data_IF_728882224167
#
_entry.id   IF_728882224167
#
_cell.length_a   1.000
_cell.length_b   1.000
_cell.length_c   1.000
_cell.angle_alpha   90.00
_cell.angle_beta   90.00
_cell.angle_gamma   90.00
#
_symmetry.space_group_name_H-M   'P 1'
#
loop_
_entity.id
_entity.type
_entity.pdbx_description
1 polymer ?
#
# COMPACT_ATOMS: atom_id res chain seq x y z
N UNK A 1 67.73 15.81 -9.62
CA UNK A 1 67.29 15.24 -8.72
C UNK A 1 65.59 14.51 -8.40
N UNK A 2 65.06 13.84 -7.61
CA UNK A 2 63.78 13.29 -6.96
C UNK A 2 62.91 14.30 -6.53
N UNK A 3 61.97 14.66 -7.02
CA UNK A 3 60.62 13.59 -5.97
C UNK A 3 59.34 14.44 -6.69
N UNK A 4 57.87 13.44 -7.23
CA UNK A 4 56.85 12.62 -6.37
C UNK A 4 56.08 13.84 -6.28
N UNK A 5 55.12 13.28 -6.52
CA UNK A 5 53.69 14.03 -6.63
C UNK A 5 52.36 14.19 -7.49
N UNK A 6 52.07 12.45 -7.34
CA UNK A 6 50.61 12.26 -8.42
C UNK A 6 49.99 12.62 -7.34
N UNK A 7 48.40 13.26 -7.91
CA UNK A 7 47.10 13.21 -7.25
C UNK A 7 46.34 13.95 -8.06
N UNK A 8 45.23 13.18 -8.74
CA UNK A 8 43.93 14.02 -9.56
C UNK A 8 42.96 14.65 -9.09
N UNK A 9 43.16 15.91 -9.18
CA UNK A 9 41.98 16.81 -8.70
C UNK A 9 40.73 16.05 -9.58
N UNK A 10 40.03 15.36 -9.31
CA UNK A 10 38.69 16.14 -8.39
C UNK A 10 37.90 16.96 -9.91
N UNK A 11 37.92 16.25 -10.82
CA UNK A 11 36.24 16.33 -11.89
C UNK A 11 35.32 16.16 -10.68
N UNK A 12 35.32 16.39 -10.12
CA UNK A 12 33.97 16.49 -8.81
C UNK A 12 33.09 17.71 -8.94
N UNK A 13 32.52 18.40 -10.01
CA UNK A 13 31.91 19.32 -9.52
C UNK A 13 31.18 20.22 -11.05
N UNK A 14 30.37 19.55 -11.38
CA UNK A 14 29.28 19.57 -12.39
C UNK A 14 28.83 18.33 -13.01
N UNK A 15 27.17 18.27 -11.68
CA UNK A 15 26.33 18.59 -12.24
C UNK A 15 25.66 18.01 -13.87
N UNK A 16 24.58 16.98 -13.81
CA UNK A 16 24.14 16.96 -14.37
C UNK A 16 23.85 16.06 -15.84
N UNK A 17 24.22 14.78 -16.33
CA UNK A 17 23.43 14.36 -17.32
C UNK A 17 22.79 12.91 -16.86
N UNK A 18 21.45 13.18 -16.35
CA UNK A 18 20.29 11.71 -16.99
C UNK A 18 20.93 10.87 -17.81
N UNK A 19 21.06 8.77 -17.51
CA UNK A 19 20.55 7.92 -17.59
C UNK A 19 21.11 6.63 -17.09
N UNK A 20 20.30 5.61 -16.87
CA UNK A 20 20.79 4.63 -17.00
C UNK A 20 21.59 4.24 -15.46
N UNK A 21 20.63 4.09 -14.62
CA UNK A 21 20.94 2.77 -13.48
C UNK A 21 19.34 2.04 -13.48
N UNK A 22 18.90 1.45 -14.57
CA UNK A 22 18.04 0.80 -14.11
C UNK A 22 17.97 -0.36 -12.82
N UNK A 23 17.61 -0.19 -11.79
CA UNK A 23 17.81 -1.00 -10.59
C UNK A 23 16.43 -1.89 -11.07
N UNK A 24 17.38 -3.18 -11.80
CA UNK A 24 16.54 -4.41 -11.57
C UNK A 24 16.20 -4.67 -10.25
N UNK A 25 15.37 -4.49 -9.27
CA UNK A 25 15.21 -5.03 -8.29
C UNK A 25 14.82 -6.49 -8.51
N UNK A 26 14.55 -7.62 -8.11
CA UNK A 26 14.48 -9.18 -8.36
C UNK A 26 12.78 -9.32 -8.69
N UNK A 27 12.61 -9.72 -9.80
CA UNK A 27 11.22 -10.01 -9.62
C UNK A 27 10.25 -10.78 -8.63
N UNK A 28 9.68 -9.79 -7.67
CA UNK A 28 8.79 -10.82 -6.27
C UNK A 28 7.88 -9.73 -5.96
N UNK A 29 8.08 -8.32 -6.61
CA UNK A 29 7.40 -7.14 -5.95
C UNK A 29 6.53 -6.17 -6.54
N UNK A 30 5.48 -7.49 -8.01
CA UNK A 30 5.21 -6.80 -9.36
C UNK A 30 3.65 -6.82 -9.02
N UNK A 31 3.34 -7.70 -7.91
CA UNK A 31 1.88 -7.48 -7.96
C UNK A 31 1.42 -7.51 -6.46
N UNK A 32 1.80 -6.00 -6.05
CA UNK A 32 0.85 -5.15 -5.17
C UNK A 32 -0.05 -4.16 -6.11
N UNK A 33 -1.18 -4.59 -6.01
CA UNK A 33 -2.79 -3.54 -6.72
C UNK A 33 -1.91 -2.06 -5.74
N UNK A 34 -1.75 -1.06 -7.10
CA UNK A 34 -1.04 -0.20 -6.49
C UNK A 34 -1.91 0.78 -6.37
N UNK A 35 -2.73 0.43 -5.02
CA UNK A 35 -3.50 1.29 -4.11
C UNK A 35 -2.99 2.92 -4.45
N UNK A 36 -4.03 3.63 -5.18
CA UNK A 36 -3.14 5.09 -5.29
C UNK A 36 -3.78 5.51 -4.15
N UNK A 37 -2.93 6.52 -3.11
CA UNK A 37 -3.34 6.58 -1.55
C UNK A 37 -3.94 7.84 -1.55
N UNK A 38 -5.59 7.47 -1.88
CA UNK A 38 -6.45 8.55 -0.90
C UNK A 38 -6.99 8.54 0.20
N UNK A 39 -6.54 7.38 0.83
CA UNK A 39 -7.06 7.62 2.56
C UNK A 39 -6.72 8.57 3.11
N UNK A 40 -5.61 9.52 3.42
CA UNK A 40 -5.26 10.85 3.82
C UNK A 40 -6.18 12.08 3.44
N UNK A 41 -6.68 11.90 2.07
CA UNK A 41 -7.57 13.15 1.78
C UNK A 41 -9.57 12.71 2.33
N UNK A 42 -9.27 11.07 2.37
CA UNK A 42 -10.82 10.96 2.56
C UNK A 42 -10.78 11.24 4.00
N UNK A 43 -9.69 10.80 4.66
CA UNK A 43 -9.81 11.11 5.94
C UNK A 43 -10.15 12.69 6.46
N UNK A 44 -9.40 13.67 5.68
CA UNK A 44 -9.26 14.96 5.86
C UNK A 44 -10.75 15.61 5.28
N UNK A 45 -11.27 14.95 4.63
CA UNK A 45 -12.76 15.42 3.91
C UNK A 45 -13.85 15.00 4.85
N UNK A 46 -13.92 13.51 5.27
CA UNK A 46 -15.10 12.90 5.68
C UNK A 46 -14.60 13.05 7.64
N UNK A 47 -13.47 13.25 7.80
CA UNK A 47 -12.95 12.64 9.16
C UNK A 47 -12.92 11.40 9.70
N UNK A 48 -12.70 10.81 10.97
CA UNK A 48 -12.20 9.43 10.98
C UNK A 48 -13.14 8.82 10.74
N UNK A 49 -14.60 9.29 11.27
CA UNK A 49 -15.97 8.32 11.40
C UNK A 49 -16.57 8.07 10.14
N UNK A 50 -16.42 9.51 9.48
CA UNK A 50 -16.74 9.10 7.87
C UNK A 50 -16.05 8.19 7.07
N UNK A 51 -14.59 8.13 7.45
CA UNK A 51 -14.01 7.43 6.75
C UNK A 51 -14.02 5.53 7.26
N UNK A 52 -14.72 5.52 8.42
CA UNK A 52 -14.43 3.95 9.18
C UNK A 52 -15.79 3.73 8.55
N UNK A 53 -16.84 4.83 8.39
CA UNK A 53 -18.53 4.29 7.91
C UNK A 53 -18.35 3.98 5.90
N UNK A 54 -17.37 4.80 5.38
CA UNK A 54 -17.28 4.56 4.11
C UNK A 54 -16.30 2.75 3.71
N UNK A 55 -15.44 2.84 4.28
CA UNK A 55 -14.61 1.24 4.92
C UNK A 55 -15.73 0.20 4.85
N UNK A 56 -16.62 0.20 5.93
CA UNK A 56 -17.92 -0.03 6.30
C UNK A 56 -18.90 -0.87 5.45
N UNK A 57 -19.58 0.24 4.19
CA UNK A 57 -19.93 0.59 3.06
C UNK A 57 -19.15 -0.54 2.27
N UNK A 58 -17.94 -0.32 1.92
CA UNK A 58 -17.28 -0.84 1.19
C UNK A 58 -17.14 -2.31 1.42
N UNK A 59 -17.25 -2.42 2.36
CA UNK A 59 -17.38 -3.89 3.06
C UNK A 59 -18.67 -4.72 2.40
N UNK A 60 -19.68 -4.12 3.03
CA UNK A 60 -21.40 -4.24 2.48
C UNK A 60 -21.58 -4.36 1.51
N UNK A 61 -20.53 -3.99 0.22
CA UNK A 61 -21.25 -4.02 -1.15
C UNK A 61 -20.22 -5.28 -1.09
N UNK A 62 -19.13 -5.45 -0.86
CA UNK A 62 -18.51 -7.09 -1.63
C UNK A 62 -19.02 -8.20 -1.03
N UNK A 63 -19.44 -8.03 0.28
CA UNK A 63 -19.62 -9.45 1.18
C UNK A 63 -20.95 -10.38 -0.02
N UNK A 64 -20.90 -11.26 0.92
CA UNK A 64 -22.05 -12.24 0.50
C UNK A 64 -22.96 -11.97 1.60
N UNK A 65 -23.98 -11.66 0.99
CA UNK A 65 -25.33 -11.38 1.69
C UNK A 65 -26.12 -12.46 2.94
N UNK A 66 -25.68 -13.62 2.08
CA UNK A 66 -26.23 -15.12 3.06
C UNK A 66 -25.23 -15.28 4.54
N UNK A 67 -23.79 -15.15 3.83
CA UNK A 67 -22.45 -15.75 4.72
C UNK A 67 -22.29 -14.03 5.76
N UNK A 68 -22.98 -13.00 5.43
CA UNK A 68 -22.01 -11.60 6.08
C UNK A 68 -20.35 -11.78 6.09
N UNK A 69 -19.94 -12.02 5.27
CA UNK A 69 -18.44 -12.37 4.83
C UNK A 69 -18.14 -12.20 3.33
N UNK A 70 -16.64 -11.49 3.05
CA UNK A 70 -16.71 -11.20 1.77
C UNK A 70 -16.15 -12.62 1.43
N UNK A 71 -16.27 -13.16 0.35
CA UNK A 71 -15.61 -14.44 -0.20
C UNK A 71 -15.34 -14.44 -1.43
N UNK A 72 -14.26 -15.05 -1.86
CA UNK A 72 -13.72 -15.24 -3.10
C UNK A 72 -14.82 -15.08 -4.22
N UNK A 73 -15.95 -15.53 -4.54
CA UNK A 73 -17.58 -15.88 -5.40
C UNK A 73 -18.07 -14.68 -5.19
N UNK A 74 -18.04 -13.32 -4.09
CA UNK A 74 -18.91 -12.51 -3.82
C UNK A 74 -17.65 -11.56 -4.16
N UNK A 75 -16.41 -11.38 -3.78
CA UNK A 75 -15.40 -10.33 -4.38
C UNK A 75 -15.38 -10.19 -5.38
N UNK A 76 -15.48 -11.18 -6.35
CA UNK A 76 -15.46 -11.49 -7.90
C UNK A 76 -16.70 -11.30 -8.84
N UNK A 77 -17.48 -11.49 -7.96
CA UNK A 77 -18.99 -10.82 -8.15
C UNK A 77 -18.85 -9.31 -8.38
N UNK A 78 -18.69 -8.71 -7.04
CA UNK A 78 -19.08 -7.56 -6.49
C UNK A 78 -17.85 -6.36 -6.75
N UNK A 79 -16.89 -6.83 -7.25
CA UNK A 79 -15.48 -6.47 -7.87
C UNK A 79 -15.54 -5.11 -8.99
N UNK A 80 -16.66 -5.67 -9.96
CA UNK A 80 -16.66 -5.10 -11.18
C UNK A 80 -17.85 -3.41 -10.07
N UNK A 81 -18.32 -3.28 -9.36
CA UNK A 81 -19.16 -2.17 -8.71
C UNK A 81 -18.23 -1.28 -7.95
N UNK A 82 -16.59 -1.56 -7.77
CA UNK A 82 -15.75 -0.83 -7.30
C UNK A 82 -14.91 -0.80 -8.30
N UNK A 83 -14.63 -0.67 -10.10
CA UNK A 83 -14.06 -0.69 -11.11
C UNK A 83 -12.87 -1.72 -10.55
N UNK A 84 -13.41 -2.42 -10.47
CA UNK A 84 -12.11 -3.24 -10.47
C UNK A 84 -12.43 -5.08 -10.86
N UNK A 85 -12.82 -4.80 -12.03
CA UNK A 85 -13.30 -5.66 -13.29
C UNK A 85 -12.40 -6.47 -14.09
N UNK A 86 -11.19 -5.66 -14.01
CA UNK A 86 -10.37 -6.02 -14.80
C UNK A 86 -9.19 -7.33 -14.14
N UNK A 87 -9.30 -7.03 -12.98
CA UNK A 87 -8.94 -8.47 -11.95
C UNK A 87 -8.65 -9.27 -12.26
N UNK A 88 -7.78 -10.73 -12.14
CA UNK A 88 -7.94 -11.73 -12.40
C UNK A 88 -8.21 -12.23 -11.29
N UNK A 89 -8.55 -13.85 -11.49
CA UNK A 89 -8.98 -14.59 -10.49
C UNK A 89 -7.94 -15.02 -9.39
N UNK A 90 -6.63 -15.06 -9.82
CA UNK A 90 -5.34 -15.38 -8.98
C UNK A 90 -5.31 -13.85 -8.50
N UNK A 91 -5.71 -12.81 -8.68
CA UNK A 91 -5.21 -11.45 -7.85
C UNK A 91 -6.11 -11.13 -6.98
N UNK A 92 -7.53 -11.94 -7.37
CA UNK A 92 -8.70 -11.64 -6.27
C UNK A 92 -8.01 -12.62 -4.79
N UNK A 93 -8.00 -14.07 -5.24
CA UNK A 93 -7.42 -15.07 -4.46
C UNK A 93 -6.02 -14.33 -3.50
N UNK A 94 -5.27 -13.74 -4.30
CA UNK A 94 -4.31 -12.77 -3.50
C UNK A 94 -4.78 -11.95 -2.59
N UNK A 95 -5.22 -11.54 -2.81
CA UNK A 95 -6.33 -10.05 -2.22
C UNK A 95 -7.41 -11.19 -0.82
N UNK A 96 -7.95 -12.15 -0.86
CA UNK A 96 -8.47 -12.44 -0.14
C UNK A 96 -7.46 -13.51 1.21
N UNK A 97 -6.25 -14.07 -0.03
CA UNK A 97 -5.38 -15.06 1.51
C UNK A 97 -4.64 -13.45 1.89
N UNK A 98 -4.15 -12.38 1.47
CA UNK A 98 -3.62 -11.48 2.39
C UNK A 98 -4.62 -10.71 3.53
N UNK A 99 -5.61 -11.09 3.59
CA UNK A 99 -6.56 -10.10 4.12
C UNK A 99 -7.06 -11.00 5.24
N UNK A 100 -7.03 -12.59 5.09
CA UNK A 100 -7.73 -14.01 6.10
C UNK A 100 -6.81 -13.91 7.13
N UNK A 101 -7.12 -13.33 8.05
CA UNK A 101 -6.15 -13.97 9.61
C UNK A 101 -6.31 -15.20 10.13
N UNK A 102 -7.65 -15.12 10.43
CA UNK A 102 -7.74 -16.42 10.41
C UNK A 102 -8.10 -18.18 9.78
N UNK A 103 -7.89 -17.78 8.70
CA UNK A 103 -7.37 -19.01 7.89
C UNK A 103 -8.97 -19.65 6.95
N UNK A 104 -10.16 -18.61 7.50
CA UNK A 104 -11.97 -19.35 7.46
C UNK A 104 -11.77 -19.41 5.61
N UNK A 105 -10.76 -18.72 4.77
CA UNK A 105 -11.02 -18.43 3.18
C UNK A 105 -12.47 -17.17 2.76
N UNK A 106 -11.86 -16.62 3.98
CA UNK A 106 -13.20 -15.24 3.69
C UNK A 106 -12.41 -14.08 4.55
N UNK A 107 -13.07 -12.89 4.08
CA UNK A 107 -12.55 -11.60 4.64
C UNK A 107 -14.11 -11.08 6.18
N UNK A 108 -14.15 -11.66 7.05
CA UNK A 108 -14.72 -10.71 8.07
C UNK A 108 -14.49 -8.98 7.75
N UNK A 109 -15.17 -8.27 8.52
CA UNK A 109 -15.44 -6.73 8.39
C UNK A 109 -14.08 -6.06 8.87
N UNK A 110 -13.35 -6.78 9.96
CA UNK A 110 -12.17 -6.27 10.66
C UNK A 110 -10.85 -7.13 9.91
N UNK A 111 -10.96 -7.47 8.91
CA UNK A 111 -9.89 -8.32 8.22
C UNK A 111 -9.86 -7.49 7.12
N UNK A 112 -10.92 -7.19 6.78
CA UNK A 112 -11.11 -6.12 5.02
C UNK A 112 -10.44 -4.69 5.81
N UNK A 113 -11.16 -4.45 6.74
CA UNK A 113 -10.70 -2.90 7.12
C UNK A 113 -9.06 -3.10 7.44
N UNK A 114 -8.39 -4.13 8.07
CA UNK A 114 -7.14 -4.14 7.88
C UNK A 114 -6.34 -4.16 7.25
N UNK A 115 -6.58 -5.13 5.80
CA UNK A 115 -6.47 -4.94 4.64
C UNK A 115 -6.34 -3.86 3.89
N UNK A 116 -7.10 -3.49 3.73
CA UNK A 116 -7.10 -1.80 3.34
C UNK A 116 -6.30 -0.69 4.19
N UNK A 117 -6.19 -1.08 5.30
CA UNK A 117 -5.20 0.04 5.57
C UNK A 117 -3.98 -0.12 5.59
N UNK A 118 -3.47 -1.65 5.58
CA UNK A 118 -2.19 -2.31 5.24
C UNK A 118 -1.87 -2.11 3.63
N UNK A 119 -2.49 -1.99 2.34
CA UNK A 119 -3.01 -1.34 1.26
C UNK A 119 -2.64 -0.21 1.34
N UNK A 120 -2.97 1.01 1.95
CA UNK A 120 -2.47 2.41 2.44
C UNK A 120 -0.91 2.74 2.87
N UNK A 121 0.28 3.04 1.60
CA UNK A 121 1.38 3.66 1.98
C UNK A 121 1.29 5.06 2.99
N UNK A 122 0.59 5.67 2.87
CA UNK A 122 0.22 7.22 3.54
C UNK A 122 0.29 7.01 5.06
N UNK A 123 -1.65 6.13 5.49
CA UNK A 123 -1.65 5.68 6.67
C UNK A 123 -0.75 5.59 7.47
N UNK A 124 0.24 4.10 6.75
CA UNK A 124 1.75 3.93 7.80
C UNK A 124 2.87 5.01 7.99
N UNK A 125 2.61 5.83 6.92
CA UNK A 125 3.84 7.06 6.80
C UNK A 125 3.16 8.42 8.01
N UNK A 126 1.73 8.31 8.16
CA UNK A 126 1.63 9.44 9.29
C UNK A 126 2.27 8.68 10.33
N UNK A 127 1.94 7.74 10.84
CA UNK A 127 2.93 7.18 12.27
C UNK A 127 4.62 7.02 12.30
N UNK A 128 4.90 7.13 11.42
CA UNK A 128 6.42 7.71 11.33
C UNK A 128 6.95 9.31 11.54
N UNK A 129 6.33 9.64 10.94
CA UNK A 129 6.24 10.85 11.56
C UNK A 129 6.59 11.33 13.11
N UNK A 130 5.51 10.94 13.63
CA UNK A 130 5.20 11.20 15.37
C UNK A 130 6.49 10.37 16.00
N UNK A 131 7.53 9.16 15.29
CA UNK A 131 8.46 8.42 15.78
C UNK A 131 9.57 9.62 15.87
N UNK A 132 9.93 9.60 14.81
CA UNK A 132 10.75 11.16 14.64
C UNK A 132 10.58 12.20 15.10
N UNK A 133 9.68 12.73 15.67
CA UNK A 133 9.33 13.71 16.33
C UNK A 133 10.01 13.34 17.69
N UNK A 134 8.97 12.52 18.34
CA UNK A 134 9.36 11.85 19.94
C UNK A 134 11.06 11.96 20.17
N UNK A 135 11.61 11.40 18.79
CA UNK A 135 13.18 10.79 19.39
C UNK A 135 13.85 12.48 18.74
N UNK A 136 13.64 13.59 18.08
CA UNK A 136 14.31 14.43 17.92
C UNK A 136 13.48 15.38 19.39
N UNK A 137 12.82 15.50 19.38
CA UNK A 137 11.89 16.68 20.55
C UNK A 137 12.23 15.76 22.21
N UNK A 138 13.37 14.90 22.49
CA UNK A 138 14.09 14.07 23.37
C UNK A 138 13.36 15.45 24.35
N UNK A 139 13.33 15.20 25.96
CA UNK A 139 13.35 15.60 27.02
C UNK A 139 14.85 16.29 27.51
#
# INVERSE_FOLDING_TARGET
>A
MQLRGRSTNEKERAANSRSKQQIHLPMAARNAVSFEDFFPSMVEILGCEGFIEELCNGFRLLMDSQKGLITFESLKRNSALLGLQDMRDDELMCMLREGDLDGDGALNQKEFCVLMFRLSPGVMQGSRRWVEEAVVNGV
#
